data_IF_622265431925
#
_entry.id   IF_622265431925
#
_cell.length_a   1.000
_cell.length_b   1.000
_cell.length_c   1.000
_cell.angle_alpha   90.00
_cell.angle_beta   90.00
_cell.angle_gamma   90.00
#
_symmetry.space_group_name_H-M   'P 1'
#
loop_
_entity.id
_entity.type
_entity.pdbx_description
1 polymer ?
#
# COMPACT_ATOMS: atom_id res chain seq x y z
N UNK A 1 -11.67 11.48 -4.20
CA UNK A 1 -12.20 10.71 -5.09
C UNK A 1 -11.98 9.67 -5.93
N UNK A 2 -12.37 8.56 -6.31
CA UNK A 2 -12.24 7.37 -6.94
C UNK A 2 -12.68 6.71 -7.47
N UNK A 3 -12.55 5.61 -8.35
CA UNK A 3 -12.53 4.71 -9.82
C UNK A 3 -12.72 3.06 -9.35
N UNK A 4 -14.13 3.12 -9.40
CA UNK A 4 -14.31 1.16 -9.51
C UNK A 4 -14.05 0.41 -10.06
N UNK A 5 -13.54 -0.39 -10.47
CA UNK A 5 -13.23 -1.15 -11.51
C UNK A 5 -14.11 -2.66 -10.70
N UNK A 6 -14.88 -3.78 -11.14
CA UNK A 6 -15.57 -4.75 -10.58
C UNK A 6 -15.69 -5.60 -11.47
N UNK A 7 -15.91 -6.71 -11.17
CA UNK A 7 -16.72 -8.25 -12.62
C UNK A 7 -17.92 -7.71 -11.90
N UNK A 8 -19.05 -7.48 -12.84
CA UNK A 8 -20.62 -7.74 -12.45
C UNK A 8 -20.88 -8.88 -12.82
N UNK A 9 -20.24 -9.95 -13.20
CA UNK A 9 -21.01 -10.86 -13.05
C UNK A 9 -20.99 -11.87 -11.85
N UNK A 10 -20.06 -11.41 -11.35
CA UNK A 10 -19.79 -11.91 -10.04
C UNK A 10 -20.07 -11.65 -8.63
N UNK A 11 -20.32 -12.04 -7.81
CA UNK A 11 -20.40 -11.67 -6.29
C UNK A 11 -19.31 -12.61 -5.72
N UNK A 12 -19.01 -11.82 -4.15
CA UNK A 12 -18.22 -12.37 -3.13
C UNK A 12 -16.32 -12.15 -3.43
N UNK A 13 -16.31 -11.41 -4.56
CA UNK A 13 -14.78 -11.02 -5.02
C UNK A 13 -13.92 -10.16 -4.32
N UNK A 14 -12.51 -10.34 -4.10
CA UNK A 14 -11.91 -9.38 -3.26
C UNK A 14 -11.59 -8.17 -3.54
N UNK A 15 -11.22 -6.84 -3.32
CA UNK A 15 -10.86 -5.92 -3.47
C UNK A 15 -9.83 -5.47 -3.55
N UNK A 16 -8.75 -4.76 -4.11
CA UNK A 16 -7.55 -4.19 -4.20
C UNK A 16 -8.09 -2.48 -4.68
N UNK A 17 -7.33 -2.31 -2.71
CA UNK A 17 -7.40 -0.49 -2.87
C UNK A 17 -5.85 -0.69 -3.72
N UNK A 18 -6.19 0.61 -4.24
CA UNK A 18 -4.94 1.12 -5.29
C UNK A 18 -4.97 2.10 -4.67
N UNK A 19 -3.25 2.89 -4.58
CA UNK A 19 -3.14 4.49 -4.64
C UNK A 19 -1.98 4.44 -5.41
N UNK A 20 -2.14 5.28 -6.61
CA UNK A 20 -0.61 5.85 -6.98
C UNK A 20 0.60 6.44 -6.69
N UNK A 21 1.57 6.53 -7.43
CA UNK A 21 2.89 6.89 -6.84
C UNK A 21 2.79 8.61 -7.79
N UNK A 22 3.85 9.11 -7.56
CA UNK A 22 3.97 10.58 -7.97
C UNK A 22 4.92 11.77 -6.51
N UNK A 23 5.24 11.04 -5.70
CA UNK A 23 5.99 11.46 -4.60
C UNK A 23 4.93 12.28 -3.79
N UNK A 24 3.51 11.83 -3.13
CA UNK A 24 2.70 12.60 -2.40
C UNK A 24 2.62 14.50 -3.58
N UNK A 25 3.38 14.33 -4.34
CA UNK A 25 3.17 16.12 -5.20
C UNK A 25 2.45 16.10 -6.46
N UNK A 26 2.24 14.74 -7.18
CA UNK A 26 1.84 14.52 -8.42
C UNK A 26 1.26 13.17 -8.12
N UNK A 27 0.63 13.09 -9.90
CA UNK A 27 -0.25 11.65 -10.01
C UNK A 27 -1.26 11.64 -10.19
N UNK A 28 -2.04 10.75 -10.49
CA UNK A 28 -3.25 11.00 -10.72
C UNK A 28 -4.14 9.87 -10.01
N UNK A 29 -5.29 9.50 -9.71
CA UNK A 29 -5.99 8.21 -9.92
C UNK A 29 -5.47 7.77 -11.29
N UNK A 30 -5.34 6.07 -10.85
CA UNK A 30 -5.57 5.30 -12.10
C UNK A 30 -6.28 4.00 -11.34
N UNK A 31 -6.39 2.52 -12.84
CA UNK A 31 -6.43 1.52 -12.89
C UNK A 31 -5.69 0.81 -12.92
N UNK A 32 -4.48 -0.07 -12.39
CA UNK A 32 -3.51 -0.55 -13.48
C UNK A 32 -4.16 -1.57 -14.48
N UNK A 33 -4.04 -1.84 -16.11
CA UNK A 33 -4.53 -2.21 -16.71
C UNK A 33 -4.32 -4.05 -16.27
N UNK A 34 -2.71 -4.29 -15.47
CA UNK A 34 -2.58 -5.52 -15.25
C UNK A 34 -3.44 -6.11 -14.18
N UNK A 35 -3.81 -5.50 -13.49
CA UNK A 35 -4.78 -5.81 -12.41
C UNK A 35 -6.57 -6.00 -12.79
N UNK A 36 -6.86 -5.54 -13.77
CA UNK A 36 -8.42 -6.00 -14.73
C UNK A 36 -8.15 -7.31 -15.32
N UNK A 37 -9.34 -7.58 -14.92
CA UNK A 37 -9.78 -8.71 -15.50
C UNK A 37 -9.66 -9.85 -14.83
N UNK A 38 -8.69 -9.60 -13.45
CA UNK A 38 -8.24 -10.67 -12.79
C UNK A 38 -9.45 -11.99 -11.46
N UNK A 39 -10.75 -11.04 -12.01
CA UNK A 39 -11.53 -11.35 -10.99
C UNK A 39 -12.00 -11.34 -9.27
N UNK A 40 -11.48 -10.01 -9.37
CA UNK A 40 -11.36 -8.87 -8.24
C UNK A 40 -11.24 -7.56 -8.85
N UNK A 41 -12.20 -7.08 -7.65
CA UNK A 41 -12.27 -5.50 -8.06
C UNK A 41 -11.21 -4.50 -7.57
N UNK A 42 -10.83 -3.57 -8.29
CA UNK A 42 -9.89 -2.57 -8.04
C UNK A 42 -10.32 -1.20 -7.90
N UNK A 43 -10.03 -0.38 -7.13
CA UNK A 43 -10.41 0.83 -6.56
C UNK A 43 -8.99 1.69 -6.99
N UNK A 44 -9.21 3.01 -7.81
CA UNK A 44 -8.40 3.20 -7.89
C UNK A 44 -8.71 4.64 -7.40
N UNK A 45 -7.58 5.55 -6.39
CA UNK A 45 -8.01 6.69 -5.22
C UNK A 45 -6.97 7.83 -5.65
N UNK A 46 -8.13 8.66 -5.53
CA UNK A 46 -7.16 10.47 -5.92
C UNK A 46 -7.65 10.34 -4.61
N UNK A 47 -6.30 10.90 -4.15
CA UNK A 47 -6.02 11.53 -2.72
C UNK A 47 -5.21 13.13 -2.91
N UNK A 48 -5.28 14.08 -1.88
CA UNK A 48 -4.84 15.76 -2.11
C UNK A 48 -3.19 15.48 -1.61
N UNK A 49 -2.80 16.21 -3.06
CA UNK A 49 -1.30 16.62 -2.84
C UNK A 49 -0.29 17.96 -2.32
N UNK A 50 0.48 17.10 -1.61
CA UNK A 50 1.47 18.12 -1.15
C UNK A 50 2.16 19.07 -2.26
N UNK A 51 2.14 20.45 -2.25
CA UNK A 51 2.48 20.81 -0.84
C UNK A 51 0.82 22.20 -0.56
N UNK A 52 -0.23 21.62 -1.14
CA UNK A 52 -1.30 21.88 -1.48
C UNK A 52 -2.33 21.58 -0.24
N UNK A 53 -1.68 20.92 0.37
CA UNK A 53 -1.92 20.00 2.12
C UNK A 53 -0.88 19.80 2.57
N UNK A 54 -0.87 19.17 3.55
CA UNK A 54 0.08 18.46 4.40
C UNK A 54 -0.05 16.73 4.45
N UNK A 55 1.45 16.46 4.46
CA UNK A 55 1.75 14.57 4.29
C UNK A 55 0.33 14.17 4.98
N UNK A 56 0.26 14.36 6.13
CA UNK A 56 -0.82 13.61 7.01
C UNK A 56 -2.35 13.89 6.60
N UNK A 57 -2.69 14.88 5.87
CA UNK A 57 -4.57 14.82 4.73
C UNK A 57 -3.92 13.87 4.05
N UNK A 58 -2.64 13.93 2.94
CA UNK A 58 -2.91 13.08 2.15
C UNK A 58 -3.02 11.21 2.22
N UNK A 59 -2.49 11.14 4.08
CA UNK A 59 -2.66 9.87 4.86
C UNK A 59 -3.92 10.02 4.91
N UNK A 60 -4.71 10.87 5.51
CA UNK A 60 -6.14 10.75 6.38
C UNK A 60 -7.13 10.56 4.97
N UNK A 61 -6.53 11.48 3.95
CA UNK A 61 -7.49 10.82 2.34
C UNK A 61 -7.52 9.61 2.27
N UNK A 62 -6.48 8.71 2.61
CA UNK A 62 -5.85 7.83 1.97
C UNK A 62 -7.16 6.66 3.10
N UNK A 63 -6.93 6.69 4.33
CA UNK A 63 -7.64 6.59 5.31
C UNK A 63 -9.44 6.44 4.93
N UNK A 64 -9.39 7.73 4.59
CA UNK A 64 -11.20 7.68 4.29
C UNK A 64 -11.77 7.01 3.30
N UNK A 65 -10.58 6.56 1.71
CA UNK A 65 -10.86 6.13 1.16
C UNK A 65 -11.41 4.43 1.30
N UNK A 66 -10.25 4.40 1.90
CA UNK A 66 -9.71 2.63 2.25
C UNK A 66 -11.68 2.36 3.44
N UNK A 67 -11.66 3.58 4.60
CA UNK A 67 -13.08 3.43 4.71
C UNK A 67 -14.17 3.33 4.35
N UNK A 68 -14.23 4.10 3.12
CA UNK A 68 -15.52 4.14 2.31
C UNK A 68 -15.72 3.06 1.43
N UNK A 69 -14.73 2.12 0.89
CA UNK A 69 -14.13 0.47 0.14
C UNK A 69 -14.74 -0.14 1.62
N UNK A 70 -14.53 -0.04 2.92
CA UNK A 70 -14.77 -1.23 3.58
C UNK A 70 -16.60 -1.13 3.72
N UNK A 71 -16.84 -0.11 3.72
CA UNK A 71 -18.65 0.17 4.16
C UNK A 71 -19.43 -0.03 2.74
N UNK A 72 -18.27 0.29 1.62
CA UNK A 72 -19.52 -0.16 0.57
C UNK A 72 -19.54 -0.93 -0.32
N UNK A 73 -18.39 -1.54 -0.16
CA UNK A 73 -17.93 -3.00 -1.65
C UNK A 73 -19.01 -3.94 -1.48
N UNK A 74 -19.36 -4.19 -0.38
CA UNK A 74 -20.46 -5.29 -0.57
C UNK A 74 -21.88 -4.62 -1.42
N UNK A 75 -22.16 -3.49 -1.17
CA UNK A 75 -23.03 -2.50 -2.54
C UNK A 75 -22.84 -2.93 -3.97
N UNK A 76 -21.42 -3.66 -4.46
CA UNK A 76 -21.28 -3.99 -5.77
C UNK A 76 -20.61 -4.93 -5.87
N UNK A 77 -20.96 -6.10 -4.67
CA UNK A 77 -21.17 -7.41 -4.55
C UNK A 77 -19.61 -7.93 -4.32
N UNK A 78 -18.56 -7.02 -3.62
CA UNK A 78 -17.32 -7.42 -3.11
C UNK A 78 -17.76 -7.67 -1.75
N UNK A 79 -16.66 -8.45 -1.32
CA UNK A 79 -16.48 -9.18 0.21
C UNK A 79 -15.88 -8.79 0.65
N UNK A 80 -15.95 -7.56 1.87
CA UNK A 80 -15.46 -6.87 2.62
C UNK A 80 -14.13 -6.96 3.86
N UNK A 81 -14.35 -8.50 3.61
CA UNK A 81 -13.53 -9.24 4.45
C UNK A 81 -12.02 -9.85 3.76
N UNK A 82 -12.02 -9.54 2.60
CA UNK A 82 -11.41 -9.75 1.28
C UNK A 82 -10.52 -8.58 0.65
N UNK A 83 -10.44 -7.56 1.99
CA UNK A 83 -9.69 -5.88 1.03
C UNK A 83 -8.19 -5.94 1.15
N UNK A 84 -7.73 -6.22 -0.19
CA UNK A 84 -6.11 -6.02 -0.21
C UNK A 84 -6.04 -4.08 -0.30
N UNK A 85 -4.71 -3.95 0.33
CA UNK A 85 -3.93 -1.99 -0.41
C UNK A 85 -2.87 -2.51 -0.71
N UNK A 86 -2.81 -1.71 -1.50
CA UNK A 86 -1.88 -1.71 -2.59
C UNK A 86 -1.46 -0.41 -2.81
N UNK A 87 -0.42 0.06 -3.49
CA UNK A 87 -0.01 1.20 -4.38
C UNK A 87 1.69 1.33 -4.77
N UNK A 88 1.82 2.00 -5.36
CA UNK A 88 3.16 2.05 -5.54
C UNK A 88 4.11 3.43 -5.64
N UNK A 89 4.90 3.26 -4.75
CA UNK A 89 6.00 4.55 -4.76
C UNK A 89 5.68 5.35 -2.97
N UNK A 90 5.11 6.56 -3.78
CA UNK A 90 3.84 7.17 -2.74
C UNK A 90 2.37 6.55 -2.20
N UNK A 91 2.19 5.58 -3.36
CA UNK A 91 0.85 4.77 -2.84
C UNK A 91 1.43 3.88 -1.69
N UNK A 92 2.73 3.28 -2.00
CA UNK A 92 3.18 2.63 -1.13
C UNK A 92 3.67 2.74 -0.01
N UNK A 93 3.89 4.13 0.33
CA UNK A 93 4.01 4.86 1.73
C UNK A 93 2.33 4.88 2.39
N UNK A 94 1.37 5.27 1.19
CA UNK A 94 0.13 5.46 1.93
C UNK A 94 -0.58 4.23 2.26
N UNK A 95 -0.19 3.08 1.98
CA UNK A 95 -0.61 1.28 2.05
C UNK A 95 0.06 1.23 3.40
N UNK A 96 1.44 1.31 3.09
CA UNK A 96 2.21 0.82 4.85
C UNK A 96 1.20 1.78 6.01
N UNK A 97 1.26 2.99 5.55
CA UNK A 97 1.17 3.97 6.87
C UNK A 97 -0.59 3.74 7.45
N UNK A 98 -1.86 3.15 6.34
CA UNK A 98 -2.45 3.09 6.78
C UNK A 98 -3.40 1.70 7.65
N UNK A 99 -2.05 0.49 6.92
CA UNK A 99 -2.12 -0.74 7.41
C UNK A 99 -1.31 -0.62 8.90
N UNK A 100 -0.24 -0.31 9.16
CA UNK A 100 0.19 -0.24 10.31
C UNK A 100 0.11 0.70 11.22
N UNK A 101 -0.11 2.14 11.09
CA UNK A 101 -0.58 2.80 11.93
C UNK A 101 -2.16 2.89 12.04
N UNK A 102 -2.73 2.09 13.24
CA UNK A 102 -4.45 2.32 13.47
C UNK A 102 -4.57 3.73 14.28
N UNK A 103 -4.05 4.72 14.27
CA UNK A 103 -4.65 6.17 14.39
C UNK A 103 -5.17 6.50 13.20
N UNK A 104 -5.26 6.18 11.97
CA UNK A 104 -5.57 7.11 11.04
C UNK A 104 -6.89 6.20 10.44
N UNK A 105 -7.11 4.74 10.53
CA UNK A 105 -8.46 4.21 10.66
C UNK A 105 -9.35 4.56 11.81
N UNK A 106 -8.85 4.62 13.43
CA UNK A 106 -9.76 4.78 13.82
C UNK A 106 -10.93 5.58 14.29
N UNK A 107 -11.01 6.92 13.64
CA UNK A 107 -12.32 7.49 13.56
C UNK A 107 -12.68 7.24 12.68
N UNK A 108 -12.84 5.89 11.75
CA UNK A 108 -13.89 5.74 10.76
C UNK A 108 -14.36 3.94 11.74
N UNK A 109 -13.56 3.51 12.67
CA UNK A 109 -13.91 2.68 13.53
C UNK A 109 -13.91 1.70 12.89
N UNK A 110 -12.60 1.50 12.26
CA UNK A 110 -12.08 0.22 11.54
C UNK A 110 -10.67 -0.10 12.38
N UNK A 111 -10.09 -1.39 12.79
CA UNK A 111 -9.26 -2.19 12.69
C UNK A 111 -8.25 -2.51 11.56
N UNK A 112 -7.29 -1.72 10.86
CA UNK A 112 -6.39 -2.54 9.88
C UNK A 112 -6.03 -3.90 10.11
N UNK A 113 -5.92 -4.36 11.09
CA UNK A 113 -5.18 -5.87 11.66
C UNK A 113 -6.47 -6.63 11.54
N UNK A 114 -7.80 -6.24 11.74
CA UNK A 114 -8.72 -7.33 11.62
C UNK A 114 -9.87 -7.25 10.08
N UNK A 115 -9.38 -6.07 9.27
CA UNK A 115 -10.10 -6.08 8.30
C UNK A 115 -9.52 -6.04 6.87
N UNK A 116 -8.11 -5.64 6.94
CA UNK A 116 -7.81 -6.21 6.00
C UNK A 116 -7.31 -7.57 6.11
N UNK A 117 -7.17 -8.35 4.41
CA UNK A 117 -6.51 -9.05 4.06
C UNK A 117 -5.31 -9.28 3.96
N UNK A 118 -4.33 -8.47 3.28
CA UNK A 118 -3.00 -8.22 3.43
C UNK A 118 -2.64 -6.60 3.33
N UNK A 119 -1.06 -6.21 2.79
CA UNK A 119 -0.49 -5.14 2.23
C UNK A 119 0.26 -5.57 1.56
N UNK A 120 0.35 -4.57 0.01
CA UNK A 120 1.00 -4.80 -0.77
C UNK A 120 1.37 -4.08 -1.36
N UNK A 121 2.66 -3.10 -0.41
CA UNK A 121 3.14 -1.87 -0.79
C UNK A 121 3.99 -2.25 -1.84
N UNK A 122 4.64 -1.46 -3.09
CA UNK A 122 5.29 -1.37 -3.81
C UNK A 122 6.20 -0.34 -4.01
N UNK A 123 7.53 -0.38 -4.05
CA UNK A 123 8.57 0.21 -3.26
C UNK A 123 8.25 1.73 -3.13
N UNK A 124 7.60 0.94 -1.62
CA UNK A 124 7.33 2.23 -0.95
C UNK A 124 8.11 3.04 0.43
N UNK A 125 8.33 3.56 0.53
CA UNK A 125 9.21 4.37 1.48
C UNK A 125 8.53 4.28 2.75
N UNK A 126 9.22 3.55 3.65
CA UNK A 126 9.41 3.29 4.82
C UNK A 126 10.11 3.94 5.94
N UNK A 127 10.77 4.76 5.54
CA UNK A 127 10.97 6.35 6.78
C UNK A 127 10.08 7.33 6.04
N UNK A 128 10.63 8.11 6.75
CA UNK A 128 9.62 9.66 6.74
C UNK A 128 9.66 10.10 5.66
N UNK A 129 8.79 10.29 4.92
CA UNK A 129 8.95 10.09 3.21
C UNK A 129 9.11 11.61 3.08
N UNK A 130 9.81 12.05 1.81
CA UNK A 130 10.45 13.11 1.14
C UNK A 130 10.09 14.33 1.30
N UNK A 131 8.02 14.46 0.67
CA UNK A 131 7.83 15.24 0.98
C UNK A 131 7.45 15.87 3.05
N UNK A 132 7.11 14.85 3.74
CA UNK A 132 7.01 15.18 4.73
C UNK A 132 8.22 15.70 5.33
N UNK A 133 9.44 15.43 5.24
CA UNK A 133 10.77 15.87 5.49
C UNK A 133 11.17 17.27 4.80
N UNK A 134 10.66 17.54 3.86
CA UNK A 134 10.48 18.90 2.98
C UNK A 134 9.34 19.89 4.13
N UNK A 135 8.44 19.71 4.34
CA UNK A 135 7.92 20.89 5.50
C UNK A 135 8.23 20.89 6.37
N UNK A 136 9.30 20.35 7.12
CA UNK A 136 10.30 19.60 8.15
C UNK A 136 11.26 20.58 8.23
N UNK A 137 11.61 21.36 6.61
CA UNK A 137 12.87 21.99 6.06
C UNK A 137 14.62 20.85 6.33
N UNK A 138 13.95 19.55 6.55
CA UNK A 138 14.71 18.74 6.35
C UNK A 138 14.78 18.33 5.18
N UNK A 139 16.62 18.37 4.74
CA UNK A 139 17.27 17.62 3.09
C UNK A 139 16.54 16.09 3.38
N UNK A 140 16.51 16.01 2.19
CA UNK A 140 16.13 14.75 0.68
C UNK A 140 17.59 13.57 1.50
N UNK A 141 18.37 13.90 1.91
CA UNK A 141 19.49 13.24 2.11
C UNK A 141 19.80 12.56 3.66
N UNK A 142 19.02 13.37 4.52
CA UNK A 142 18.76 12.84 6.04
C UNK A 142 17.92 12.21 6.38
N UNK A 143 18.13 11.24 6.73
CA UNK A 143 17.07 9.96 7.32
C UNK A 143 16.27 10.48 8.47
N UNK A 144 14.82 9.98 8.50
CA UNK A 144 14.02 10.48 9.71
C UNK A 144 12.87 9.53 9.66
N UNK A 145 13.19 9.04 10.93
CA UNK A 145 12.20 7.70 11.42
C UNK A 145 11.61 8.34 12.60
N UNK A 146 10.07 8.73 12.36
CA UNK A 146 8.92 9.24 13.18
C UNK A 146 7.72 9.28 12.65
N UNK A 147 6.56 9.22 13.60
CA UNK A 147 5.29 8.68 13.45
C UNK A 147 4.47 9.11 12.36
N UNK A 148 5.54 9.59 11.39
CA UNK A 148 4.88 9.49 9.73
C UNK A 148 6.06 8.37 8.82
N UNK A 149 6.71 7.57 9.77
CA UNK A 149 7.26 6.77 8.82
C UNK A 149 7.04 5.15 9.54
N UNK A 150 6.18 4.55 8.27
CA UNK A 150 5.96 2.99 8.45
C UNK A 150 6.66 2.09 9.15
N UNK A 151 8.02 2.57 9.53
CA UNK A 151 8.91 1.62 9.79
C UNK A 151 9.66 2.17 11.36
N UNK A 152 8.20 3.13 11.88
CA UNK A 152 8.28 3.16 13.50
C UNK A 152 6.94 2.46 13.58
N UNK A 153 6.51 1.48 12.91
CA UNK A 153 5.26 0.88 13.50
C UNK A 153 5.25 -0.93 13.10
N UNK A 154 6.66 -0.86 13.16
CA UNK A 154 7.23 -2.31 13.14
C UNK A 154 6.71 -3.20 14.13
N UNK A 155 5.61 -4.62 13.77
CA UNK A 155 5.17 -5.04 14.92
C UNK A 155 4.58 -6.23 14.24
N UNK A 156 4.39 -7.74 15.30
CA UNK A 156 4.41 -9.24 14.66
C UNK A 156 2.55 -9.08 14.61
N UNK A 157 1.67 -8.40 14.74
CA UNK A 157 0.50 -8.78 14.69
C UNK A 157 -0.36 -7.62 13.87
N UNK A 158 0.26 -7.59 12.80
CA UNK A 158 -0.32 -6.72 11.92
C UNK A 158 -0.43 -7.95 10.71
N UNK A 159 -1.46 -7.26 9.70
CA UNK A 159 -1.63 -7.77 8.34
C UNK A 159 -0.76 -8.61 8.10
N UNK A 160 -0.80 -9.66 7.20
CA UNK A 160 0.09 -10.08 6.18
C UNK A 160 0.20 -9.17 4.88
N UNK A 161 2.01 -9.07 4.92
CA UNK A 161 2.81 -7.84 3.97
C UNK A 161 3.30 -8.51 2.60
N UNK A 162 3.60 -8.37 1.86
CA UNK A 162 4.27 -8.59 0.69
C UNK A 162 4.97 -7.09 -0.01
N UNK A 163 6.23 -6.92 0.21
CA UNK A 163 6.92 -6.02 -0.10
C UNK A 163 7.40 -6.31 -1.51
N UNK A 164 6.75 -5.45 -2.19
CA UNK A 164 7.80 -5.53 -3.68
C UNK A 164 8.56 -4.07 -3.92
N UNK A 165 9.66 -4.50 -4.20
CA UNK A 165 10.93 -3.29 -5.19
C UNK A 165 11.72 -3.79 -6.13
N UNK A 166 11.90 -2.81 -6.70
CA UNK A 166 12.66 -2.98 -8.10
C UNK A 166 13.67 -3.63 -7.68
N UNK A 167 14.90 -3.27 -8.91
CA UNK A 167 16.20 -3.58 -8.83
C UNK A 167 17.11 -3.12 -7.41
N UNK A 168 17.60 -3.45 -7.32
CA UNK A 168 18.84 -2.66 -5.79
C UNK A 168 19.49 -1.92 -6.42
N UNK A 169 20.18 -1.53 -7.81
CA UNK A 169 20.88 -1.00 -8.27
C UNK A 169 20.55 -0.26 -8.95
N UNK A 170 18.84 -0.12 -9.80
CA UNK A 170 18.38 0.52 -10.29
C UNK A 170 17.31 1.24 -9.69
N UNK A 171 16.81 0.89 -8.47
CA UNK A 171 15.52 1.71 -7.60
C UNK A 171 16.33 2.98 -7.21
N UNK A 172 15.89 3.80 -7.17
CA UNK A 172 15.94 5.19 -6.18
C UNK A 172 16.54 5.06 -4.67
N UNK A 173 17.64 5.77 -4.87
CA UNK A 173 18.75 5.47 -3.92
C UNK A 173 18.15 5.51 -2.79
N UNK A 174 18.30 4.21 -1.70
CA UNK A 174 17.89 3.85 -0.29
C UNK A 174 17.14 3.34 -0.45
N UNK A 175 15.69 3.41 -1.27
CA UNK A 175 14.75 2.63 -1.74
C UNK A 175 14.81 0.97 -1.38
N UNK A 176 15.21 0.54 -2.02
CA UNK A 176 15.59 -1.08 -1.68
C UNK A 176 15.76 -1.57 -0.14
N UNK A 177 17.01 -0.74 0.02
CA UNK A 177 18.21 -0.70 1.43
C UNK A 177 16.95 -0.69 2.78
N UNK A 178 15.91 0.86 2.41
CA UNK A 178 14.88 1.06 3.47
C UNK A 178 13.95 -0.30 3.27
N UNK A 179 13.61 -0.63 2.18
CA UNK A 179 12.42 -2.28 2.87
C UNK A 179 12.92 -3.28 2.87
N UNK A 180 14.48 -3.49 2.60
CA UNK A 180 14.61 -4.78 3.35
C UNK A 180 14.83 -4.67 4.98
N UNK A 181 15.35 -3.66 5.26
CA UNK A 181 15.63 -2.87 6.93
C UNK A 181 14.24 -3.21 7.25
N UNK A 182 13.22 -2.69 6.89
CA UNK A 182 11.94 -2.89 7.11
C UNK A 182 11.22 -4.19 7.64
N UNK A 183 11.93 -4.93 6.27
CA UNK A 183 11.09 -6.60 5.94
C UNK A 183 12.50 -7.10 7.38
N UNK A 184 13.36 -6.99 7.41
CA UNK A 184 14.34 -7.79 8.12
C UNK A 184 13.44 -7.12 9.91
N UNK A 185 13.11 -6.25 9.90
CA UNK A 185 12.47 -5.44 11.29
C UNK A 185 11.36 -6.37 11.51
N UNK A 186 10.35 -6.43 10.18
CA UNK A 186 9.23 -7.30 10.97
C UNK A 186 9.05 -8.61 11.42
N UNK A 187 10.52 -9.35 10.56
CA UNK A 187 10.67 -10.71 11.35
C UNK A 187 11.35 -10.54 12.57
N UNK A 188 12.01 -9.77 12.80
CA UNK A 188 12.82 -9.67 14.00
C UNK A 188 12.28 -9.84 15.02
N UNK A 189 10.54 -9.19 15.08
CA UNK A 189 9.75 -8.44 16.08
C UNK A 189 8.66 -9.87 15.85
N UNK A 190 8.68 -10.53 15.23
CA UNK A 190 8.29 -12.10 15.03
C UNK A 190 7.51 -12.23 14.20
N UNK A 191 6.91 -11.14 13.30
CA UNK A 191 5.97 -11.42 12.26
C UNK A 191 5.87 -12.31 11.81
N UNK A 192 4.43 -13.67 11.51
CA UNK A 192 4.18 -14.62 10.78
C UNK A 192 4.60 -14.60 9.45
N UNK A 193 4.40 -13.79 8.20
CA UNK A 193 4.11 -13.58 7.03
C UNK A 193 4.75 -12.29 6.01
N UNK A 194 5.72 -11.78 6.36
CA UNK A 194 6.22 -10.86 5.53
C UNK A 194 7.55 -11.37 4.96
N UNK A 195 7.11 -10.67 3.57
CA UNK A 195 8.07 -11.46 1.75
C UNK A 195 8.43 -10.09 1.60
N UNK A 196 9.71 -10.55 0.93
CA UNK A 196 10.08 -9.07 -0.08
C UNK A 196 10.52 -9.71 -1.56
N UNK A 197 10.40 -9.37 -2.38
CA UNK A 197 10.61 -9.61 -3.60
C UNK A 197 11.00 -8.72 -4.21
N UNK A 198 12.33 -8.29 -4.90
CA UNK A 198 13.09 -8.08 -5.69
C UNK A 198 13.20 -8.12 -7.02
N UNK A 199 12.84 -7.27 -8.23
CA UNK A 199 13.02 -7.19 -9.53
C UNK A 199 13.99 -7.43 -10.40
N UNK A 200 15.21 -7.96 -10.48
CA UNK A 200 16.08 -7.70 -11.31
C UNK A 200 15.92 -7.11 -12.72
N UNK A 201 16.72 -6.13 -12.87
CA UNK A 201 16.91 -5.34 -13.91
C UNK A 201 15.50 -4.15 -13.81
N UNK A 202 14.67 -4.07 -13.31
CA UNK A 202 13.64 -3.29 -13.09
C UNK A 202 14.16 -2.19 -12.48
N UNK A 203 13.94 -0.75 -12.53
CA UNK A 203 14.34 0.39 -11.79
C UNK A 203 12.63 0.79 -11.57
N UNK A 204 12.64 1.78 -10.42
CA UNK A 204 11.48 2.52 -9.25
C UNK A 204 10.16 2.64 -10.86
N UNK A 205 10.23 2.84 -11.86
CA UNK A 205 9.10 3.62 -12.52
C UNK A 205 8.15 2.01 -13.56
N UNK A 206 9.55 1.35 -13.75
CA UNK A 206 9.11 0.29 -14.14
C UNK A 206 8.94 -1.19 -13.40
N UNK A 207 9.03 -1.05 -12.50
CA UNK A 207 8.77 -2.69 -11.45
C UNK A 207 7.71 -2.99 -11.55
N UNK A 208 6.80 -1.85 -11.15
CA UNK A 208 5.07 -2.59 -11.19
C UNK A 208 4.47 -3.53 -12.04
N UNK A 209 5.28 -3.39 -13.13
CA UNK A 209 5.08 -4.08 -14.34
C UNK A 209 5.13 -6.03 -13.70
N UNK A 210 6.30 -6.01 -13.02
CA UNK A 210 6.43 -7.61 -12.66
C UNK A 210 5.91 -7.49 -11.42
N UNK A 211 5.79 -6.15 -10.53
CA UNK A 211 5.06 -6.15 -9.26
C UNK A 211 3.68 -7.05 -9.54
N UNK A 212 2.80 -6.36 -10.40
CA UNK A 212 1.71 -6.70 -10.37
C UNK A 212 1.05 -7.91 -10.79
N UNK A 213 2.19 -8.75 -11.65
CA UNK A 213 2.12 -10.37 -11.42
C UNK A 213 2.20 -10.73 -10.22
N UNK A 214 3.10 -10.36 -9.54
CA UNK A 214 3.39 -11.03 -8.21
C UNK A 214 2.40 -10.95 -7.43
N UNK A 215 1.57 -9.68 -7.15
CA UNK A 215 0.87 -9.23 -6.56
C UNK A 215 -0.60 -10.39 -6.68
N UNK A 216 -0.96 -10.66 -8.22
CA UNK A 216 -2.35 -11.04 -8.18
C UNK A 216 -1.37 -12.53 -7.93
N UNK A 217 -0.90 -13.27 -8.35
CA UNK A 217 -0.12 -14.29 -7.91
C UNK A 217 -0.68 -14.61 -6.10
N UNK A 218 -0.27 -13.66 -5.29
CA UNK A 218 -0.25 -13.34 -3.88
C UNK A 218 -1.68 -13.46 -3.40
N UNK A 219 -2.09 -12.37 -4.08
CA UNK A 219 -3.64 -12.30 -3.96
C UNK A 219 -4.42 -13.56 -3.77
N UNK A 220 -4.51 -14.21 -4.95
CA UNK A 220 -4.89 -15.78 -5.15
C UNK A 220 -4.45 -16.89 -4.20
N UNK A 221 -3.26 -16.63 -3.57
CA UNK A 221 -2.93 -17.60 -2.37
C UNK A 221 -3.22 -17.58 -1.18
N UNK A 222 -3.19 -15.92 -0.98
CA UNK A 222 -4.51 -15.34 0.07
C UNK A 222 -6.10 -16.20 0.26
N UNK A 223 -6.81 -15.44 -0.87
CA UNK A 223 -8.12 -15.83 -1.33
C UNK A 223 -7.79 -17.28 -0.82
N UNK A 224 -7.19 -18.07 -1.62
CA UNK A 224 -7.19 -19.83 -0.68
C UNK A 224 -7.14 -20.22 0.18
N UNK A 225 -6.31 -19.55 0.84
CA UNK A 225 -5.78 -19.45 2.51
C UNK A 225 -7.34 -18.95 3.31
N UNK A 226 -8.11 -18.04 2.71
CA UNK A 226 -9.47 -17.62 3.20
C UNK A 226 -10.52 -18.77 3.40
N UNK A 227 -10.59 -19.44 1.91
CA UNK A 227 -11.59 -20.17 1.77
C UNK A 227 -11.61 -21.76 3.02
N UNK A 228 -10.36 -21.73 3.68
CA UNK A 228 -9.67 -23.36 4.37
C UNK A 228 -10.78 -23.03 5.90
#
# INVERSE_FOLDING_TARGET
RLDLYYPADKEGFSTVIWYHGGGLTGGRRDIPEALKEKGFAVVGVEYRLSPHVKVADCVDDAAASAAWVVKHIAEYGGDPRRIFVAGHSAGGYLTSMIGLDKRWLEPYGIDPDTTFAALIPYSGQVVTHFARRREMGIPDTQVVVDDMAPLNYVRPDCRPILILSGDREREMLGRYEENAYFWRMMRVAGHPDVRIYEFDGFDHGNMPQAGHFAAVRYIREMERKMER
#
